data_IF_772638598117
#
_entry.id   IF_772638598117
#
_cell.length_a   1.000
_cell.length_b   1.000
_cell.length_c   1.000
_cell.angle_alpha   90.00
_cell.angle_beta   90.00
_cell.angle_gamma   90.00
#
_symmetry.space_group_name_H-M   'P 1'
#
loop_
_entity.id
_entity.type
_entity.pdbx_description
1 polymer ?
#
# COMPACT_ATOMS: atom_id res chain seq x y z
N UNK A 1 -3.52 -4.73 10.75
CA UNK A 1 -3.31 -3.81 9.42
C UNK A 1 -3.33 -2.42 9.52
N UNK A 2 -3.93 -1.44 10.41
CA UNK A 2 -4.04 -0.46 10.46
C UNK A 2 -2.17 -0.12 11.17
N UNK A 3 -2.17 -0.57 12.47
CA UNK A 3 -0.68 0.13 12.79
C UNK A 3 0.44 -1.08 11.94
N UNK A 4 0.13 -1.94 11.24
CA UNK A 4 1.22 -2.16 10.16
C UNK A 4 1.28 -0.86 9.08
N UNK A 5 0.45 -0.38 8.50
CA UNK A 5 0.31 0.15 7.43
C UNK A 5 0.60 1.60 8.20
N UNK A 6 0.44 1.79 9.14
CA UNK A 6 0.71 3.40 10.10
C UNK A 6 2.38 3.10 10.45
N UNK A 7 3.23 2.16 10.67
CA UNK A 7 4.33 2.00 10.87
C UNK A 7 5.04 2.21 9.52
N UNK A 8 4.67 1.66 8.46
CA UNK A 8 5.39 1.51 6.80
C UNK A 8 5.28 2.91 6.28
N UNK A 9 4.50 3.60 6.62
CA UNK A 9 3.82 5.12 6.55
C UNK A 9 4.90 5.95 6.96
N UNK A 10 5.51 5.78 8.27
CA UNK A 10 6.55 6.52 9.27
C UNK A 10 7.67 6.31 8.78
N UNK A 11 7.99 4.76 8.31
CA UNK A 11 9.71 4.70 8.44
C UNK A 11 9.55 5.25 6.94
N UNK A 12 8.31 5.12 6.09
CA UNK A 12 8.44 5.88 4.67
C UNK A 12 8.72 6.72 4.20
N UNK A 13 8.45 8.19 5.48
CA UNK A 13 8.31 9.44 5.80
C UNK A 13 9.75 9.84 5.89
N UNK A 14 9.92 9.36 7.14
CA UNK A 14 11.01 9.31 7.87
C UNK A 14 12.28 8.90 7.24
N UNK A 15 12.76 8.18 6.38
CA UNK A 15 13.77 7.62 5.35
C UNK A 15 13.82 8.98 4.41
N UNK A 16 12.35 9.47 3.56
CA UNK A 16 12.10 10.56 2.00
C UNK A 16 12.81 11.54 3.32
N UNK A 17 12.72 12.47 4.53
CA UNK A 17 12.84 13.47 5.09
C UNK A 17 14.77 13.71 5.47
N UNK A 18 14.74 12.26 6.03
CA UNK A 18 15.52 12.36 6.44
C UNK A 18 17.03 12.29 5.18
N UNK A 19 16.78 11.86 3.86
CA UNK A 19 17.34 11.70 3.03
C UNK A 19 17.86 12.45 2.02
N UNK A 20 16.64 13.33 2.71
CA UNK A 20 15.74 14.97 1.11
C UNK A 20 15.38 14.04 -0.60
N UNK A 21 14.65 13.02 -0.19
CA UNK A 21 14.47 12.24 -1.18
C UNK A 21 13.54 13.30 -2.41
N UNK A 22 13.38 13.05 -3.16
CA UNK A 22 12.61 13.87 -4.75
C UNK A 22 11.59 12.84 -4.99
N UNK A 23 10.59 13.93 -5.05
CA UNK A 23 8.69 13.07 -5.00
C UNK A 23 9.33 13.07 -6.63
N UNK A 24 10.85 12.84 -7.83
CA UNK A 24 10.63 12.82 -8.81
C UNK A 24 11.99 11.58 -9.10
N UNK A 25 11.69 10.48 -9.80
CA UNK A 25 13.19 9.95 -10.42
C UNK A 25 13.97 10.20 -9.26
N UNK A 26 13.49 9.04 -8.07
CA UNK A 26 14.59 8.79 -7.02
C UNK A 26 15.14 7.29 -6.79
N UNK A 27 16.70 7.53 -7.18
CA UNK A 27 17.33 6.17 -7.29
C UNK A 27 17.46 5.14 -6.36
N UNK A 28 17.82 3.88 -6.20
CA UNK A 28 17.40 2.77 -5.26
C UNK A 28 19.08 2.88 -4.79
N UNK A 29 19.54 3.20 -3.62
CA UNK A 29 20.34 3.05 -2.79
C UNK A 29 20.63 1.54 -2.40
N UNK A 30 21.59 0.96 -2.97
CA UNK A 30 21.88 -0.51 -2.58
C UNK A 30 23.25 -0.43 -1.63
N UNK A 31 23.79 0.79 -1.09
CA UNK A 31 24.69 0.78 0.11
C UNK A 31 24.21 0.27 1.20
N UNK A 32 24.77 -0.02 2.35
CA UNK A 32 24.70 -0.69 3.96
C UNK A 32 23.92 0.70 4.54
N UNK A 33 23.59 2.10 4.07
CA UNK A 33 23.06 3.16 5.14
C UNK A 33 21.97 2.59 5.84
N UNK A 34 21.94 3.06 6.74
CA UNK A 34 20.78 2.20 7.92
C UNK A 34 19.75 3.03 7.38
N UNK A 35 19.67 4.20 6.62
CA UNK A 35 18.42 5.14 6.21
C UNK A 35 17.76 3.99 5.13
N UNK A 36 18.83 3.62 3.96
CA UNK A 36 18.03 2.45 2.91
C UNK A 36 17.25 1.39 3.34
N UNK A 37 18.42 0.99 4.65
CA UNK A 37 17.99 -0.56 5.26
C UNK A 37 16.62 -0.48 6.18
N UNK A 38 16.57 0.61 6.56
CA UNK A 38 14.93 1.04 7.12
C UNK A 38 14.21 1.04 6.08
N UNK A 39 14.17 1.82 5.33
CA UNK A 39 13.12 1.31 3.88
C UNK A 39 13.28 0.50 3.59
N UNK A 40 14.03 -0.42 3.16
CA UNK A 40 14.02 -1.82 2.37
C UNK A 40 13.29 -2.64 3.25
N UNK A 41 13.55 -2.45 4.95
CA UNK A 41 12.64 -3.29 5.94
C UNK A 41 11.36 -2.55 5.55
N UNK A 42 10.70 -1.56 5.36
CA UNK A 42 9.31 -1.29 5.28
C UNK A 42 8.56 -1.59 3.99
N UNK A 43 9.64 -1.81 2.76
CA UNK A 43 9.46 -2.41 1.82
C UNK A 43 8.85 -4.07 1.91
N UNK A 44 9.94 -4.65 2.33
CA UNK A 44 9.45 -5.95 2.83
C UNK A 44 8.63 -6.45 3.34
N UNK A 45 8.05 -5.41 4.67
CA UNK A 45 6.76 -5.66 5.26
C UNK A 45 5.09 -5.18 4.67
N UNK A 46 5.74 -4.47 3.51
CA UNK A 46 4.93 -4.36 2.59
C UNK A 46 4.72 -5.03 2.24
N UNK A 47 5.64 -6.08 1.56
CA UNK A 47 4.93 -7.68 0.61
C UNK A 47 4.61 -8.69 1.49
N UNK A 48 4.71 -8.36 2.96
CA UNK A 48 4.00 -9.24 3.72
C UNK A 48 3.02 -9.06 3.80
N UNK A 49 2.97 -7.61 4.08
CA UNK A 49 1.01 -7.58 4.34
C UNK A 49 0.14 -7.62 3.34
N UNK A 50 0.74 -7.32 1.85
CA UNK A 50 0.03 -8.16 1.18
C UNK A 50 -0.38 -9.71 0.99
N UNK A 51 0.68 -10.56 1.51
CA UNK A 51 0.12 -12.08 1.95
C UNK A 51 -0.74 -12.14 2.91
N UNK A 52 -0.75 -11.52 3.81
CA UNK A 52 -1.34 -11.10 4.92
C UNK A 52 -3.09 -10.87 4.41
N UNK A 53 -3.21 -9.70 3.54
CA UNK A 53 -4.50 -9.55 2.86
C UNK A 53 -5.06 -10.26 2.21
N UNK A 54 -4.21 -11.44 1.08
CA UNK A 54 -4.56 -12.47 0.46
C UNK A 54 -5.27 -13.78 1.43
N UNK A 55 -4.84 -13.99 2.46
CA UNK A 55 -5.30 -14.73 3.25
C UNK A 55 -6.33 -14.53 4.15
N UNK A 56 -6.63 -12.91 4.82
CA UNK A 56 -8.06 -12.68 5.11
C UNK A 56 -8.91 -13.10 4.16
N UNK A 57 -8.74 -12.82 2.68
CA UNK A 57 -9.56 -13.12 0.95
C UNK A 57 -9.85 -14.52 0.83
N UNK A 58 -9.04 -15.18 1.41
CA UNK A 58 -8.92 -16.57 1.38
C UNK A 58 -9.65 -17.44 2.64
N UNK A 59 -10.05 -16.91 3.67
CA UNK A 59 -10.58 -17.10 4.84
C UNK A 59 -12.32 -16.46 4.53
N UNK A 60 -12.46 -15.61 3.83
CA UNK A 60 -13.40 -15.54 3.85
C UNK A 60 -14.35 -16.61 2.27
N UNK A 61 -13.83 -16.93 1.61
CA UNK A 61 -14.22 -17.66 0.50
C UNK A 61 -14.04 -19.14 1.15
N UNK A 62 -13.48 -19.31 2.14
CA UNK A 62 -13.51 -20.66 2.90
C UNK A 62 -14.97 -20.54 3.92
N UNK A 63 -14.84 -19.43 4.46
CA UNK A 63 -16.37 -19.43 5.47
C UNK A 63 -17.48 -18.92 4.58
N UNK A 64 -17.83 -19.08 4.01
CA UNK A 64 -18.45 -18.29 2.69
C UNK A 64 -19.44 -17.55 2.44
N UNK A 65 -18.61 -16.65 2.81
CA UNK A 65 -18.81 -14.61 3.06
C UNK A 65 -18.07 -14.13 1.75
N UNK A 66 -18.57 -15.16 0.36
CA UNK A 66 -17.98 -14.28 -0.61
C UNK A 66 -19.16 -13.57 -1.32
N UNK A 67 -20.31 -12.79 -0.74
CA UNK A 67 -20.70 -11.59 -1.27
C UNK A 67 -19.98 -10.27 -0.73
N UNK A 68 -18.98 -10.75 -0.39
CA UNK A 68 -18.12 -9.31 0.42
C UNK A 68 -16.74 -9.49 -0.84
N UNK A 69 -16.50 -10.61 -1.03
CA UNK A 69 -15.13 -10.64 -2.15
C UNK A 69 -15.68 -10.74 -3.70
N UNK A 70 -15.71 -9.44 -4.41
CA UNK A 70 -15.49 -9.49 -5.78
C UNK A 70 -14.60 -10.05 -6.57
N UNK A 71 -14.87 -10.15 -8.09
CA UNK A 71 -13.93 -10.89 -9.25
C UNK A 71 -12.62 -9.84 -8.72
N UNK A 72 -12.74 -8.53 -8.96
CA UNK A 72 -11.91 -7.43 -8.95
C UNK A 72 -10.94 -7.62 -7.32
N UNK A 73 -11.50 -7.81 -6.43
CA UNK A 73 -10.53 -7.50 -5.34
C UNK A 73 -9.83 -9.09 -5.46
N UNK A 74 -10.31 -10.21 -5.79
CA UNK A 74 -9.57 -11.48 -5.97
C UNK A 74 -8.51 -11.35 -7.00
N UNK A 75 -8.57 -10.90 -7.79
CA UNK A 75 -7.69 -10.70 -8.80
C UNK A 75 -6.64 -9.51 -8.36
N UNK A 76 -6.96 -8.45 -8.54
CA UNK A 76 -6.15 -7.46 -7.36
C UNK A 76 -5.22 -7.85 -6.48
N UNK A 77 -5.61 -8.35 -5.65
CA UNK A 77 -4.80 -9.53 -4.54
C UNK A 77 -4.34 -10.40 -4.72
N UNK A 78 -4.21 -11.23 -5.58
CA UNK A 78 -3.40 -12.15 -6.34
C UNK A 78 -2.36 -11.48 -7.73
N UNK A 79 -2.35 -11.03 -8.13
CA UNK A 79 -1.62 -10.11 -8.62
C UNK A 79 -0.74 -9.00 -7.88
N UNK A 80 -1.18 -8.36 -7.14
CA UNK A 80 -0.13 -7.60 -6.01
C UNK A 80 1.46 -8.20 -5.64
N UNK A 81 0.78 -10.17 -5.04
CA UNK A 81 2.09 -10.56 -4.45
C UNK A 81 3.40 -10.74 -5.07
N UNK A 82 2.91 -11.11 -6.68
CA UNK A 82 4.13 -10.81 -7.69
C UNK A 82 4.86 -9.57 -7.85
N UNK A 83 4.16 -8.96 -8.19
CA UNK A 83 4.55 -7.56 -8.55
C UNK A 83 5.02 -6.74 -6.87
N UNK A 84 4.68 -6.93 -6.04
CA UNK A 84 5.46 -6.31 -4.77
C UNK A 84 6.62 -7.52 -4.54
N UNK A 85 6.72 -8.86 -4.53
CA UNK A 85 8.08 -8.98 -4.89
C UNK A 85 8.91 -9.31 -5.76
N UNK A 86 8.93 -8.85 -6.69
CA UNK A 86 9.68 -8.42 -7.83
C UNK A 86 10.62 -7.22 -7.40
N UNK A 87 9.32 -6.33 -7.10
CA UNK A 87 9.86 -4.83 -6.32
C UNK A 87 10.53 -5.10 -5.28
N UNK A 88 10.74 -5.74 -4.13
CA UNK A 88 11.58 -6.28 -3.49
C UNK A 88 12.87 -6.73 -3.83
N UNK A 89 12.61 -7.81 -4.53
CA UNK A 89 13.77 -8.83 -4.98
C UNK A 89 14.63 -7.68 -5.74
N UNK A 90 13.99 -6.76 -7.01
CA UNK A 90 14.97 -6.01 -7.65
C UNK A 90 14.78 -4.15 -7.55
N UNK A 91 14.33 -4.01 -7.01
CA UNK A 91 14.16 -2.09 -6.69
C UNK A 91 13.77 -2.40 -5.24
N UNK A 92 14.87 -2.92 -4.46
CA UNK A 92 13.79 -2.45 -2.99
C UNK A 92 14.30 -0.56 -2.29
N UNK A 93 13.61 0.51 -3.07
CA UNK A 93 13.87 1.76 -2.30
C UNK A 93 13.99 2.78 -3.55
N UNK A 94 14.76 3.33 -3.44
CA UNK A 94 14.46 4.84 -5.02
C UNK A 94 12.98 5.41 -4.52
N UNK A 95 12.65 5.29 -5.62
CA UNK A 95 10.85 5.75 -6.33
C UNK A 95 9.75 5.12 -5.66
N UNK A 96 9.89 3.68 -5.37
CA UNK A 96 9.10 2.71 -4.54
C UNK A 96 8.48 3.74 -3.77
N UNK A 97 9.77 4.22 -2.66
CA UNK A 97 8.90 4.62 -1.52
C UNK A 97 7.41 5.53 -1.24
N UNK A 98 7.56 6.25 -2.64
CA UNK A 98 6.25 6.76 -2.95
C UNK A 98 5.42 6.07 -3.29
N UNK A 99 4.74 5.01 -3.72
CA UNK A 99 3.39 4.48 -3.54
C UNK A 99 3.33 3.78 -2.81
N UNK A 100 4.15 3.20 -1.95
CA UNK A 100 4.43 2.80 -0.95
C UNK A 100 3.47 3.40 -0.01
N UNK A 101 4.05 4.80 0.32
CA UNK A 101 3.56 5.65 1.44
C UNK A 101 2.20 5.90 1.04
N UNK A 102 1.63 6.44 -0.23
CA UNK A 102 0.17 6.31 -0.62
C UNK A 102 -0.55 5.43 -0.29
N UNK A 103 -0.18 4.46 -0.49
CA UNK A 103 -0.94 3.03 -0.61
C UNK A 103 -1.09 2.35 1.03
N UNK A 104 -0.07 2.57 1.97
CA UNK A 104 -0.41 3.07 3.10
C UNK A 104 -1.07 3.95 4.36
N UNK A 105 -1.31 5.55 3.60
CA UNK A 105 -2.21 6.70 3.73
C UNK A 105 -3.51 5.94 3.61
N UNK A 106 -3.93 5.13 2.73
CA UNK A 106 -4.93 4.12 1.96
C UNK A 106 -5.32 3.04 2.89
N UNK A 107 -5.02 2.67 3.35
CA UNK A 107 -5.16 1.23 4.01
C UNK A 107 -5.14 1.93 5.16
N UNK A 108 -4.41 2.74 6.12
CA UNK A 108 -4.40 3.30 7.68
C UNK A 108 -6.07 3.52 7.34
N UNK A 109 -6.64 4.65 6.53
CA UNK A 109 -7.46 5.34 6.36
C UNK A 109 -9.00 4.16 6.17
N UNK A 110 -8.61 3.43 5.36
CA UNK A 110 -9.47 2.26 5.09
C UNK A 110 -9.66 1.18 6.28
N UNK A 111 -8.63 1.17 6.66
CA UNK A 111 -8.86 -0.23 7.92
C UNK A 111 -9.57 0.70 8.85
N UNK A 112 -8.78 1.41 9.69
CA UNK A 112 -9.42 2.37 10.52
C UNK A 112 -11.41 2.51 10.53
N UNK A 113 -11.24 3.10 9.07
CA UNK A 113 -12.71 2.96 9.37
C UNK A 113 -13.84 1.42 9.05
N UNK A 114 -13.31 0.50 8.56
CA UNK A 114 -13.58 -0.77 9.25
C UNK A 114 -13.51 -0.81 10.22
N UNK A 115 -12.62 -0.83 11.41
CA UNK A 115 -12.54 -0.56 12.80
C UNK A 115 -13.59 -0.21 13.13
N UNK A 116 -13.49 1.03 13.22
CA UNK A 116 -15.30 2.24 13.63
C UNK A 116 -16.57 1.30 13.25
N UNK A 117 -16.93 0.61 12.17
CA UNK A 117 -17.80 0.38 11.51
C UNK A 117 -17.80 -1.37 12.46
N UNK A 118 -17.19 -1.69 13.32
CA UNK A 118 -17.04 -2.75 13.91
C UNK A 118 -17.38 -2.85 15.42
N UNK A 119 -17.32 -1.28 15.72
CA UNK A 119 -17.57 -0.43 17.00
C UNK A 119 -19.09 -0.88 17.17
N UNK A 120 -20.09 -1.26 16.02
CA UNK A 120 -21.45 -1.32 16.28
C UNK A 120 -22.25 -0.17 15.46
N UNK A 121 -23.64 -0.61 15.84
CA UNK A 121 -24.79 -0.10 14.89
C UNK A 121 -24.93 1.47 15.38
N UNK A 122 -24.29 1.89 16.57
CA UNK A 122 -24.00 3.13 16.76
C UNK A 122 -23.26 4.17 15.77
N UNK A 123 -22.00 3.20 15.46
CA UNK A 123 -21.05 4.39 14.60
C UNK A 123 -21.16 3.73 13.41
N UNK A 124 -22.12 3.18 12.44
CA UNK A 124 -22.49 3.25 11.53
C UNK A 124 -23.32 4.29 10.73
N UNK A 125 -23.45 5.27 11.78
CA UNK A 125 -24.77 6.42 11.08
C UNK A 125 -23.69 7.53 10.63
N UNK A 126 -22.24 7.35 11.35
CA UNK A 126 -21.83 8.39 11.08
C UNK A 126 -20.56 8.11 9.81
N UNK A 127 -20.60 7.01 8.95
CA UNK A 127 -20.02 6.04 8.33
C UNK A 127 -20.58 6.24 7.07
N UNK A 128 -21.41 7.60 6.64
CA UNK A 128 -21.78 7.92 5.39
C UNK A 128 -20.63 8.32 3.79
N UNK A 129 -19.32 8.16 4.39
CA UNK A 129 -18.41 8.91 3.45
C UNK A 129 -17.75 7.40 2.54
N UNK A 130 -18.52 5.96 2.61
CA UNK A 130 -17.96 5.19 2.20
C UNK A 130 -17.63 5.47 1.01
N UNK A 131 -18.33 5.94 0.11
CA UNK A 131 -17.89 6.14 -1.35
C UNK A 131 -16.65 6.88 -1.69
N UNK A 132 -16.35 8.18 -0.81
CA UNK A 132 -14.92 8.80 -0.68
C UNK A 132 -13.78 7.66 -0.47
N UNK A 133 -13.86 6.98 0.08
CA UNK A 133 -13.28 5.91 0.16
C UNK A 133 -12.67 5.09 -1.35
N UNK A 134 -13.67 4.53 -1.78
CA UNK A 134 -13.93 3.95 -2.78
C UNK A 134 -13.07 4.71 -4.35
N UNK A 135 -13.40 5.94 -4.15
CA UNK A 135 -13.17 7.19 -5.18
C UNK A 135 -11.19 7.37 -4.76
N UNK A 136 -11.20 6.88 -3.22
CA UNK A 136 -9.34 7.54 -3.16
C UNK A 136 -8.95 6.26 -3.34
N UNK A 137 -9.12 5.03 -3.55
CA UNK A 137 -8.67 3.72 -3.83
C UNK A 137 -8.34 3.93 -5.44
N UNK A 138 -9.35 4.32 -6.26
CA UNK A 138 -8.88 4.80 -7.51
C UNK A 138 -8.31 5.64 -7.71
N UNK A 139 -7.97 6.52 -7.16
CA UNK A 139 -7.32 8.09 -7.15
C UNK A 139 -5.55 7.63 -7.14
N UNK A 140 -5.76 6.55 -5.95
CA UNK A 140 -4.48 5.83 -6.16
C UNK A 140 -3.70 5.13 -7.38
N UNK A 141 -4.29 4.09 -7.30
CA UNK A 141 -4.17 2.99 -8.71
C UNK A 141 -3.28 3.94 -9.93
N UNK A 142 -4.61 5.19 -10.14
CA UNK A 142 -4.17 6.01 -11.32
C UNK A 142 -3.27 6.74 -11.31
N UNK A 143 -2.43 7.22 -10.13
CA UNK A 143 -1.49 8.33 -9.77
C UNK A 143 0.00 7.68 -9.98
N UNK A 144 0.01 6.34 -9.60
CA UNK A 144 1.00 5.13 -9.88
C UNK A 144 1.41 5.35 -11.33
N UNK A 145 0.21 5.19 -11.84
CA UNK A 145 0.40 4.71 -13.23
C UNK A 145 0.71 6.32 -14.48
N UNK A 146 0.19 7.11 -13.52
CA UNK A 146 0.85 8.62 -14.33
C UNK A 146 2.39 8.82 -13.86
N UNK A 147 2.34 8.22 -12.47
CA UNK A 147 3.99 8.52 -12.22
C UNK A 147 4.99 7.81 -12.81
N UNK A 148 4.94 6.30 -13.03
CA UNK A 148 5.43 5.50 -13.94
C UNK A 148 5.82 6.11 -15.49
N UNK A 149 4.56 6.80 -16.14
CA UNK A 149 4.48 6.84 -17.56
C UNK A 149 5.35 8.38 -17.62
N UNK A 150 5.38 8.99 -16.64
CA UNK A 150 5.92 10.12 -16.51
C UNK A 150 7.48 9.99 -16.13
N UNK A 151 7.70 8.36 -15.68
CA UNK A 151 9.47 8.70 -15.83
C UNK A 151 9.90 8.29 -17.20
N UNK A 152 8.83 6.96 -17.66
CA UNK A 152 9.48 6.46 -18.96
C UNK A 152 9.75 7.81 -19.96
N UNK A 153 9.04 8.46 -19.82
CA UNK A 153 8.84 9.93 -21.11
C UNK A 153 10.27 10.63 -20.75
N UNK A 154 10.84 10.84 -19.99
CA UNK A 154 11.61 11.65 -19.73
C UNK A 154 13.26 10.59 -20.13
N UNK A 155 13.04 9.54 -20.32
CA UNK A 155 14.31 8.33 -20.38
C UNK A 155 14.13 8.07 -21.98
N UNK A 156 13.63 8.80 -22.81
CA UNK A 156 13.53 8.83 -24.12
C UNK A 156 14.19 10.23 -24.69
#
# INVERSE_FOLDING_TARGET
MVVINAYMLYESIAVAFNENYSLYCQKVDYSSNPNALRLVRAIWLFHISKVIECLDTFFFIIRGRTHLVTWLHVYHHCTMIPITWAGVKWVAGGEIFQPVAVNCTIHVIMYSYYAFAALGPKWRKYLWWKRYLTMLQMTDDNSIDIHTNGNIKKDE
#
